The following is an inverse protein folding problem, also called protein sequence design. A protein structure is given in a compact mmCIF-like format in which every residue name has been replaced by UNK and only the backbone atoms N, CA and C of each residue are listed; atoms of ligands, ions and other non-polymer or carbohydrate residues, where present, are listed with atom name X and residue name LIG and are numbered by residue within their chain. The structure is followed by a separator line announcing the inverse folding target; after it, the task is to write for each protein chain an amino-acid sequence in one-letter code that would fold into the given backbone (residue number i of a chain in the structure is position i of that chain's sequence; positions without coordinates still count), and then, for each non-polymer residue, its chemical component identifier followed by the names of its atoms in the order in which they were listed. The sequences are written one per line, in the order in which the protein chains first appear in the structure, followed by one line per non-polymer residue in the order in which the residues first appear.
data_IF_684387834339
#
_entry.id   IF_684387834339
#
_cell.length_a   1.000
_cell.length_b   1.000
_cell.length_c   1.000
_cell.angle_alpha   90.00
_cell.angle_beta   90.00
_cell.angle_gamma   90.00
#
_symmetry.space_group_name_H-M   'P 1'
#
loop_
_entity.id
_entity.type
_entity.pdbx_description
1 polymer ?
#
# COMPACT_ATOMS: atom_id res chain seq x y z
N UNK A 1 -10.40 13.35 -24.63
CA UNK A 1 -10.65 13.83 -23.39
C UNK A 1 -10.16 12.89 -22.04
N UNK A 2 -8.47 13.51 -21.44
CA UNK A 2 -8.89 12.59 -20.57
C UNK A 2 -10.12 12.67 -19.22
N UNK A 3 -10.80 11.20 -19.01
CA UNK A 3 -11.70 11.57 -18.04
C UNK A 3 -10.80 11.86 -17.06
N UNK A 4 -11.54 12.72 -15.68
CA UNK A 4 -10.91 13.31 -14.76
C UNK A 4 -11.17 11.74 -13.83
N UNK A 5 -10.62 11.61 -13.77
CA UNK A 5 -10.99 10.17 -12.52
C UNK A 5 -11.16 11.07 -11.29
N UNK A 6 -12.99 10.16 -10.54
CA UNK A 6 -13.28 10.70 -9.43
C UNK A 6 -12.36 9.56 -7.96
N UNK A 7 -10.96 9.52 -7.44
CA UNK A 7 -10.74 8.29 -7.06
C UNK A 7 -11.47 8.29 -5.64
N UNK A 8 -12.27 8.92 -4.89
CA UNK A 8 -13.12 8.08 -4.30
C UNK A 8 -14.14 7.38 -4.29
N UNK A 9 -15.07 7.33 -5.86
CA UNK A 9 -14.94 6.28 -6.49
C UNK A 9 -14.82 4.94 -6.90
N UNK A 10 -13.49 4.96 -7.28
CA UNK A 10 -12.93 4.41 -7.81
C UNK A 10 -12.20 3.32 -6.61
N UNK A 11 -11.71 4.14 -5.30
CA UNK A 11 -11.31 3.65 -3.83
C UNK A 11 -12.85 2.80 -3.56
N UNK A 12 -14.27 2.96 -3.46
CA UNK A 12 -15.20 2.25 -2.97
C UNK A 12 -15.65 1.04 -4.09
N UNK A 13 -15.57 1.13 -5.50
CA UNK A 13 -15.84 0.48 -6.19
C UNK A 13 -14.64 -0.88 -5.91
N UNK A 14 -13.09 -0.57 -5.78
CA UNK A 14 -11.88 -1.59 -5.33
C UNK A 14 -12.73 -2.08 -3.68
N UNK A 15 -12.69 -1.34 -3.37
CA UNK A 15 -12.90 -2.09 -1.82
C UNK A 15 -14.88 -2.90 -1.61
N UNK A 16 -15.74 -2.36 -2.45
CA UNK A 16 -16.94 -3.27 -3.04
C UNK A 16 -16.18 -4.42 -3.60
N UNK A 17 -15.88 -4.48 -4.36
CA UNK A 17 -15.11 -6.00 -5.12
C UNK A 17 -13.98 -7.43 -4.30
N UNK A 18 -13.34 -6.33 -3.44
CA UNK A 18 -12.85 -7.63 -2.24
C UNK A 18 -13.40 -7.55 -1.12
N UNK A 19 -14.36 -7.25 -1.24
CA UNK A 19 -15.74 -7.36 0.01
C UNK A 19 -15.13 -6.78 1.23
N UNK A 20 -14.60 -5.42 1.22
CA UNK A 20 -13.93 -5.10 1.94
C UNK A 20 -14.97 -4.12 2.94
N UNK A 21 -16.10 -4.72 3.43
CA UNK A 21 -17.41 -4.23 4.34
C UNK A 21 -17.49 -3.46 5.74
N UNK A 22 -18.42 -3.07 6.36
CA UNK A 22 -18.37 -2.60 7.56
C UNK A 22 -18.18 -3.47 8.68
N UNK A 23 -18.02 -4.64 8.56
CA UNK A 23 -17.79 -5.95 9.62
C UNK A 23 -16.09 -6.00 9.31
N UNK A 24 -15.37 -5.81 8.14
CA UNK A 24 -14.03 -5.68 7.78
C UNK A 24 -13.59 -4.84 8.41
N UNK A 25 -13.95 -3.09 8.28
CA UNK A 25 -13.63 -2.41 9.07
C UNK A 25 -13.81 -2.07 10.40
N UNK A 26 -14.66 -2.87 11.29
CA UNK A 26 -14.53 -3.47 12.81
C UNK A 26 -14.09 -3.76 13.18
N UNK A 27 -13.22 -4.88 12.76
CA UNK A 27 -12.00 -5.86 12.72
C UNK A 27 -10.89 -4.63 12.41
N UNK A 28 -10.61 -4.13 11.42
CA UNK A 28 -9.50 -3.05 11.72
C UNK A 28 -9.40 -2.50 12.47
N UNK A 29 -10.70 -1.81 12.97
CA UNK A 29 -10.45 -0.59 13.83
C UNK A 29 -10.40 -1.59 15.59
N UNK A 30 -11.03 -2.97 15.58
CA UNK A 30 -10.41 -3.08 17.23
C UNK A 30 -9.12 -3.93 17.03
N UNK A 31 -8.24 -4.08 15.99
CA UNK A 31 -6.85 -4.41 16.16
C UNK A 31 -5.79 -3.08 15.80
N UNK A 32 -6.68 -1.65 16.29
CA UNK A 32 -6.01 -0.30 16.31
C UNK A 32 -4.75 -0.61 17.16
N UNK A 33 -4.98 -0.71 18.38
CA UNK A 33 -4.56 -0.72 19.52
C UNK A 33 -2.99 -1.41 19.76
N UNK A 34 -3.34 -2.58 18.99
CA UNK A 34 -2.26 -3.75 18.77
C UNK A 34 -1.40 -3.07 17.49
N UNK A 35 -1.97 -2.87 16.40
CA UNK A 35 -1.28 -2.43 15.35
C UNK A 35 -0.23 -1.15 15.67
N UNK A 36 -0.66 0.04 16.92
CA UNK A 36 -0.02 0.78 17.22
C UNK A 36 1.52 0.49 17.96
N UNK A 37 0.95 -0.18 18.99
CA UNK A 37 1.80 -0.26 20.02
C UNK A 37 2.74 -1.81 19.22
N UNK A 38 2.25 -2.07 18.16
CA UNK A 38 4.18 -3.36 17.44
C UNK A 38 4.17 -2.14 16.31
N UNK A 39 3.69 -0.60 16.08
CA UNK A 39 3.75 -0.53 14.93
C UNK A 39 5.09 0.43 14.60
N UNK A 40 6.31 0.47 15.56
CA UNK A 40 7.42 0.70 15.20
C UNK A 40 8.57 -0.62 14.74
N UNK A 41 8.01 -1.65 15.60
CA UNK A 41 8.49 -2.71 15.07
C UNK A 41 7.87 -3.23 13.34
N UNK A 42 6.70 -3.44 13.37
CA UNK A 42 6.61 -3.19 11.28
C UNK A 42 7.40 -2.58 10.78
N UNK A 43 7.68 -1.06 11.02
CA UNK A 43 8.28 -0.19 10.13
C UNK A 43 9.65 -0.30 10.42
N UNK A 44 10.42 -1.10 11.10
CA UNK A 44 11.45 -1.29 11.33
C UNK A 44 12.20 -2.57 10.49
N UNK A 45 10.77 -4.07 10.60
CA UNK A 45 11.13 -4.98 9.27
C UNK A 45 10.90 -4.65 8.25
N UNK A 46 10.17 -3.46 7.97
CA UNK A 46 9.89 -3.21 6.54
C UNK A 46 11.12 -2.53 5.98
N UNK A 47 11.90 -1.67 6.57
CA UNK A 47 13.15 -1.46 6.12
C UNK A 47 14.35 -1.80 5.99
N UNK A 48 14.32 -2.56 6.88
CA UNK A 48 15.60 -3.64 7.14
C UNK A 48 15.57 -4.18 6.17
N UNK A 49 14.06 -5.13 5.62
CA UNK A 49 14.31 -6.10 4.85
C UNK A 49 14.55 -5.03 3.59
N UNK A 50 14.40 -3.81 2.97
CA UNK A 50 14.31 -2.85 2.17
C UNK A 50 16.61 -3.16 1.85
N UNK A 51 16.51 -3.13 3.09
CA UNK A 51 18.32 -2.90 2.80
C UNK A 51 19.21 -3.78 2.69
N UNK A 52 18.52 -5.39 2.99
CA UNK A 52 18.71 -6.73 2.31
C UNK A 52 19.02 -6.43 0.38
N UNK A 53 18.19 -5.91 -0.06
CA UNK A 53 18.35 -5.36 -1.66
C UNK A 53 19.35 -4.64 -2.32
N UNK A 54 20.49 -4.49 -3.29
CA UNK A 54 20.62 -3.90 -3.62
C UNK A 54 19.62 -2.05 -4.36
N UNK A 55 18.98 -2.88 -5.01
CA UNK A 55 17.69 -2.13 -5.48
C UNK A 55 17.01 -1.00 -4.76
N UNK A 56 16.61 -1.21 -3.24
CA UNK A 56 15.99 -0.85 -2.54
C UNK A 56 16.90 -0.20 -1.70
N UNK A 57 17.71 -0.89 -1.01
CA UNK A 57 19.02 -0.28 -0.37
C UNK A 57 19.68 1.33 -1.00
N UNK A 58 19.62 1.59 -2.04
CA UNK A 58 20.31 2.32 -2.56
C UNK A 58 19.56 3.94 -2.69
N UNK A 59 18.33 3.64 -2.16
CA UNK A 59 17.35 4.87 -1.55
C UNK A 59 17.58 5.06 -0.42
N UNK A 60 18.83 4.48 0.67
CA UNK A 60 19.14 4.79 1.78
C UNK A 60 20.38 5.10 2.04
N UNK A 61 21.40 5.48 1.21
CA UNK A 61 22.70 5.58 0.78
C UNK A 61 22.93 6.85 1.37
N UNK A 62 23.89 7.41 1.76
CA UNK A 62 24.61 8.15 1.89
C UNK A 62 25.65 8.45 0.31
N UNK A 63 26.62 9.67 0.20
CA UNK A 63 27.31 9.69 -1.02
C UNK A 63 28.32 8.33 -1.34
N UNK A 64 28.78 8.29 0.05
CA UNK A 64 29.86 7.05 0.21
C UNK A 64 29.33 5.75 0.36
N UNK A 65 27.82 5.92 0.26
CA UNK A 65 27.27 3.97 0.17
C UNK A 65 27.05 3.85 1.49
N UNK A 66 27.47 4.20 2.58
CA UNK A 66 26.68 3.83 3.90
C UNK A 66 25.58 4.27 4.09
N UNK A 67 24.76 3.69 5.07
CA UNK A 67 23.97 3.63 5.54
C UNK A 67 23.35 5.21 6.43
N UNK A 68 22.29 6.51 5.40
CA UNK A 68 21.69 7.20 5.82
C UNK A 68 20.62 6.93 6.86
N UNK A 69 21.43 6.92 8.65
CA UNK A 69 20.32 6.26 9.53
C UNK A 69 19.12 7.89 9.88
N UNK A 70 19.03 9.01 9.47
CA UNK A 70 18.87 9.93 9.40
C UNK A 70 17.56 9.70 8.98
N UNK A 71 18.00 9.72 7.58
CA UNK A 71 16.76 9.48 6.42
C UNK A 71 15.82 8.08 6.55
N UNK A 72 16.94 7.55 6.93
CA UNK A 72 16.27 5.92 7.00
C UNK A 72 14.71 5.84 8.40
N UNK A 73 14.80 6.58 9.67
CA UNK A 73 14.54 6.48 10.67
C UNK A 73 13.48 8.13 10.39
N UNK A 74 13.60 8.97 9.28
CA UNK A 74 12.70 9.94 8.93
C UNK A 74 11.56 9.04 8.30
N UNK A 75 12.04 8.24 7.36
CA UNK A 75 10.99 7.10 6.39
C UNK A 75 10.24 6.24 7.19
N UNK A 76 11.00 5.52 8.09
CA UNK A 76 10.07 4.37 9.67
C UNK A 76 9.14 5.44 9.59
N UNK A 77 9.27 6.58 10.57
CA UNK A 77 8.58 7.73 11.13
C UNK A 77 6.98 7.81 9.64
N UNK A 78 7.33 7.82 8.83
CA UNK A 78 6.55 8.26 7.88
C UNK A 78 5.47 6.88 7.43
N UNK A 79 6.41 6.22 7.46
CA UNK A 79 5.60 4.85 7.08
C UNK A 79 4.43 4.31 8.35
N UNK A 80 4.91 4.73 9.47
CA UNK A 80 4.73 4.21 10.83
C UNK A 80 3.13 5.43 10.40
N UNK A 81 3.44 6.63 10.24
CA UNK A 81 2.01 7.35 10.33
C UNK A 81 1.22 7.16 8.89
N UNK A 82 1.52 6.65 8.21
CA UNK A 82 0.82 6.03 7.15
C UNK A 82 -0.16 4.49 7.21
N UNK A 83 0.69 3.88 8.32
CA UNK A 83 0.01 2.39 8.55
C UNK A 83 -1.19 2.88 9.93
N UNK A 84 -0.87 3.97 11.09
CA UNK A 84 -1.82 4.72 11.63
C UNK A 84 -2.93 5.25 11.12
N UNK A 85 -2.59 5.92 10.47
CA UNK A 85 -3.73 6.18 9.44
C UNK A 85 -4.65 5.55 8.52
N UNK A 86 -4.21 4.62 8.28
CA UNK A 86 -4.50 3.18 7.31
C UNK A 86 -5.84 2.78 8.76
N UNK A 87 -5.50 2.48 10.02
CA UNK A 87 -6.50 1.94 11.04
C UNK A 87 -7.89 3.43 10.96
N UNK A 88 -7.61 4.48 11.11
CA UNK A 88 -9.00 5.61 10.71
C UNK A 88 -9.70 5.52 9.76
N UNK A 89 -9.43 4.16 8.33
CA UNK A 89 -9.86 4.77 7.36
C UNK A 89 -10.88 4.53 7.17
N UNK A 90 -11.28 6.38 6.36
CA UNK A 90 -12.76 6.50 5.82
C UNK A 90 -12.24 6.57 4.02
N UNK A 91 -12.89 5.99 3.66
CA UNK A 91 -13.80 6.00 1.56
C UNK A 91 -13.69 7.64 2.22
N UNK A 92 -13.18 8.57 2.54
CA UNK A 92 -13.36 10.16 2.27
C UNK A 92 -12.96 10.44 1.35
N UNK A 93 -13.29 11.78 0.77
CA UNK A 93 -12.73 12.40 -0.16
C UNK A 93 -10.83 12.20 -0.56
N UNK A 94 -10.23 12.75 0.79
CA UNK A 94 -9.34 13.49 0.48
C UNK A 94 -8.09 11.70 0.70
N UNK A 95 -8.41 10.92 1.43
CA UNK A 95 -7.47 9.76 1.62
C UNK A 95 -7.08 9.33 0.45
N UNK A 96 -7.93 8.89 -0.91
CA UNK A 96 -7.51 8.35 -1.96
C UNK A 96 -6.60 9.63 -2.74
N UNK A 97 -7.03 10.90 -2.61
CA UNK A 97 -6.07 11.63 -3.43
C UNK A 97 -4.82 11.67 -2.33
N UNK A 98 -4.43 11.75 -0.95
CA UNK A 98 -3.04 11.38 -0.30
C UNK A 98 -2.47 10.41 -0.74
N UNK A 99 -2.92 9.06 -1.34
CA UNK A 99 -2.64 7.61 -1.51
C UNK A 99 -2.28 8.14 -2.86
N UNK A 100 -2.59 8.59 -3.96
CA UNK A 100 -2.10 8.81 -5.26
C UNK A 100 -1.37 9.61 -4.81
N UNK A 101 -1.13 11.07 -4.49
CA UNK A 101 0.11 11.70 -3.99
C UNK A 101 1.06 10.98 -3.61
N UNK A 102 1.04 10.28 -2.93
CA UNK A 102 2.22 8.56 -2.25
C UNK A 102 2.88 8.22 -3.68
N UNK A 103 2.09 7.62 -3.85
CA UNK A 103 2.37 7.03 -5.18
C UNK A 103 3.22 7.49 -6.23
N UNK A 104 2.34 9.30 -6.86
CA UNK A 104 3.31 9.70 -7.82
C UNK A 104 4.55 10.06 -7.26
N UNK A 105 4.51 10.81 -5.75
CA UNK A 105 5.60 11.01 -5.54
C UNK A 105 7.14 9.73 -5.56
N UNK A 106 6.45 8.64 -5.61
CA UNK A 106 7.08 7.41 -5.38
C UNK A 106 7.73 6.99 -6.80
N UNK A 107 7.27 7.06 -7.93
CA UNK A 107 7.21 7.06 -9.08
C UNK A 107 7.49 7.88 -10.35
N UNK A 108 7.28 9.25 -9.55
CA UNK A 108 7.98 10.41 -10.01
C UNK A 108 8.56 11.69 -8.92
N UNK A 109 9.77 11.16 -8.30
CA UNK A 109 9.84 11.99 -7.46
C UNK A 109 10.49 13.40 -8.09
N UNK A 110 10.04 14.48 -7.05
CA UNK A 110 10.39 15.92 -6.89
C UNK A 110 11.70 16.09 -7.45
N UNK A 111 11.96 17.32 -7.96
CA UNK A 111 13.51 18.28 -8.39
C UNK A 111 14.33 17.77 -7.75
N UNK A 112 14.01 17.81 -6.91
CA UNK A 112 15.54 18.06 -5.17
C UNK A 112 15.81 16.41 -5.34
N UNK A 113 14.79 15.42 -5.56
CA UNK A 113 15.08 14.31 -5.44
C UNK A 113 14.81 13.28 -6.78
N UNK A 114 15.18 14.30 -7.80
CA UNK A 114 14.88 13.43 -9.64
C UNK A 114 16.60 12.35 -9.36
N UNK A 115 17.61 12.88 -8.84
CA UNK A 115 18.85 11.95 -8.83
C UNK A 115 18.54 10.78 -8.51
N UNK A 116 17.46 9.94 -7.15
CA UNK A 116 17.47 9.28 -6.75
C UNK A 116 17.07 7.97 -7.64
N UNK A 117 15.93 8.65 -8.42
CA UNK A 117 15.41 7.59 -9.86
C UNK A 117 14.08 7.52 -9.12
N UNK A 118 13.09 6.85 -9.77
CA UNK A 118 11.89 6.26 -9.66
C UNK A 118 12.02 4.90 -8.81
N UNK A 119 10.87 4.51 -7.95
CA UNK A 119 11.32 3.32 -7.31
C UNK A 119 10.08 2.78 -7.88
N UNK A 120 10.57 1.21 -9.14
CA UNK A 120 9.79 0.48 -9.73
C UNK A 120 8.74 -0.09 -8.45
N UNK A 121 7.53 -0.01 -9.82
CA UNK A 121 6.29 -0.31 -9.25
C UNK A 121 6.19 -1.87 -8.04
N UNK A 122 6.99 -2.85 -8.97
CA UNK A 122 7.27 -4.06 -8.30
C UNK A 122 7.39 -4.06 -6.72
N UNK A 123 8.19 -2.87 -6.50
CA UNK A 123 8.85 -2.87 -4.94
C UNK A 123 7.51 -2.32 -4.39
N UNK A 124 6.32 -1.47 -4.82
CA UNK A 124 5.35 -1.55 -3.95
C UNK A 124 4.38 -2.09 -3.76
N UNK A 125 4.46 -3.27 -4.81
CA UNK A 125 3.57 -4.22 -4.60
C UNK A 125 4.64 -5.01 -3.35
N UNK A 126 5.37 -5.50 -3.75
CA UNK A 126 6.13 -6.29 -2.88
C UNK A 126 5.89 -5.78 -1.40
N UNK A 127 6.10 -4.36 -1.03
CA UNK A 127 6.16 -3.64 0.05
C UNK A 127 4.93 -3.99 1.07
N UNK A 128 3.77 -3.82 0.16
CA UNK A 128 2.17 -4.26 0.76
C UNK A 128 2.21 -5.89 1.21
N UNK A 129 2.96 -6.88 0.21
CA UNK A 129 2.82 -7.76 0.57
C UNK A 129 3.85 -8.34 1.90
N UNK A 130 4.46 -7.76 1.82
CA UNK A 130 5.92 -7.81 3.05
C UNK A 130 4.81 -7.14 4.57
N UNK A 131 4.20 -5.77 4.16
CA UNK A 131 3.22 -5.65 5.12
C UNK A 131 2.63 -6.27 5.80
N UNK A 132 1.73 -6.92 4.87
CA UNK A 132 0.57 -7.62 5.30
C UNK A 132 1.00 -8.69 6.06
N UNK A 133 2.18 -9.50 5.65
CA UNK A 133 2.98 -10.73 6.32
C UNK A 133 2.76 -10.12 7.59
N UNK A 134 3.81 -8.80 8.02
CA UNK A 134 4.25 -9.01 9.08
C UNK A 134 2.96 -8.16 10.04
N UNK A 135 1.96 -8.25 9.61
CA UNK A 135 0.61 -7.68 10.45
C UNK A 135 0.28 -9.29 10.85
N UNK A 136 -0.13 -10.23 9.70
CA UNK A 136 -0.64 -11.84 10.28
C UNK A 136 0.36 -12.18 11.29
N UNK A 137 1.89 -12.17 10.76
CA UNK A 137 2.78 -12.35 11.95
C UNK A 137 2.40 -12.15 13.48
N UNK A 138 2.39 -10.62 13.77
CA UNK A 138 1.82 -10.08 15.03
C UNK A 138 0.46 -10.31 15.17
N UNK A 139 -0.60 -10.44 14.47
CA UNK A 139 -2.09 -11.10 14.81
C UNK A 139 -2.02 -12.21 15.61
N UNK A 140 -0.78 -13.22 15.16
CA UNK A 140 -0.20 -14.88 15.05
C UNK A 140 -0.03 -15.13 16.86
N UNK A 141 0.90 -13.79 16.88
CA UNK A 141 1.77 -13.61 18.18
C UNK A 141 0.73 -13.38 19.71
N UNK A 142 0.06 -12.50 18.99
CA UNK A 142 -0.89 -11.95 20.24
C UNK A 142 -2.15 -11.94 20.15
N UNK A 143 -3.44 -12.37 18.81
CA UNK A 143 -4.58 -12.96 19.38
C UNK A 143 -4.65 -14.32 19.52
N UNK A 144 -5.18 -14.73 20.31
CA UNK A 144 -5.58 -15.90 21.09
C UNK A 144 -6.54 -16.98 20.56
N UNK A 145 -7.52 -16.04 19.74
CA UNK A 145 -8.24 -17.21 18.94
C UNK A 145 -7.97 -17.23 17.92
N UNK A 146 -7.88 -18.22 16.99
CA UNK A 146 -7.39 -18.92 15.94
C UNK A 146 -8.16 -18.04 14.55
N UNK A 147 -9.30 -17.79 15.16
CA UNK A 147 -10.70 -17.27 14.03
C UNK A 147 -9.97 -15.93 13.66
N UNK A 148 -10.08 -15.02 15.14
CA UNK A 148 -9.73 -13.97 15.04
C UNK A 148 -8.88 -13.30 14.27
N UNK A 149 -7.33 -14.01 14.69
CA UNK A 149 -6.47 -14.14 13.50
C UNK A 149 -6.95 -13.85 12.25
N UNK A 150 -7.42 -14.96 12.09
CA UNK A 150 -7.60 -14.80 10.31
C UNK A 150 -8.60 -13.77 10.09
N UNK A 151 -9.67 -13.71 10.66
CA UNK A 151 -10.39 -12.30 10.41
C UNK A 151 -9.15 -10.99 10.13
N UNK A 152 -8.81 -10.46 11.05
CA UNK A 152 -7.62 -9.87 11.00
C UNK A 152 -6.48 -9.89 9.64
N UNK A 153 -6.35 -11.07 9.38
CA UNK A 153 -5.51 -11.06 8.49
C UNK A 153 -5.95 -10.47 7.40
N UNK A 154 -7.19 -11.29 7.14
CA UNK A 154 -8.25 -11.11 5.48
C UNK A 154 -8.55 -9.44 5.79
N UNK A 155 -9.12 -9.24 7.04
CA UNK A 155 -9.36 -7.71 7.08
C UNK A 155 -8.46 -6.49 6.24
N UNK A 156 -7.13 -6.77 7.23
CA UNK A 156 -6.09 -6.03 6.80
C UNK A 156 -5.65 -6.34 5.45
N UNK A 157 -5.61 -7.22 4.58
CA UNK A 157 -5.36 -7.87 3.44
C UNK A 157 -5.96 -6.76 2.41
N UNK A 158 -7.14 -6.88 2.40
CA UNK A 158 -8.52 -6.67 1.72
C UNK A 158 -7.91 -4.84 2.00
N UNK A 159 -7.95 -4.26 2.93
CA UNK A 159 -7.32 -2.91 3.10
C UNK A 159 -6.05 -2.42 2.93
N UNK A 160 -5.08 -3.43 2.45
CA UNK A 160 -4.06 -2.65 2.04
C UNK A 160 -3.89 -2.94 0.45
N UNK A 161 -5.00 -4.15 -0.04
CA UNK A 161 -5.03 -4.43 -1.64
C UNK A 161 -5.59 -2.76 -2.13
N UNK A 162 -6.69 -2.24 -1.69
CA UNK A 162 -7.37 -1.34 -1.51
C UNK A 162 -6.80 -0.20 -1.87
N UNK A 163 -5.78 0.27 -1.24
CA UNK A 163 -4.87 0.89 -1.22
C UNK A 163 -3.79 1.00 -1.96
N UNK A 164 -3.32 -0.39 -2.11
CA UNK A 164 -2.47 -0.42 -3.36
C UNK A 164 -2.73 0.14 -4.85
N UNK A 165 -4.19 -0.40 -5.16
CA UNK A 165 -4.97 0.35 -6.11
C UNK A 165 -4.66 1.74 -6.63
N UNK A 166 -4.93 2.88 -5.52
CA UNK A 166 -4.58 4.18 -5.86
C UNK A 166 -3.38 4.19 -5.70
N UNK A 167 -2.25 3.60 -5.03
CA UNK A 167 -0.99 3.81 -5.30
C UNK A 167 -0.47 3.39 -6.54
N UNK A 168 -1.09 2.46 -7.09
CA UNK A 168 -0.92 1.83 -8.18
C UNK A 168 -1.03 2.88 -9.83
N UNK A 169 -2.02 3.63 -9.18
CA UNK A 169 -2.55 4.41 -10.30
C UNK A 169 -1.53 5.75 -10.40
N UNK A 170 -0.65 6.19 -9.33
CA UNK A 170 0.86 6.63 -9.58
C UNK A 170 1.33 6.28 -10.16
N UNK A 171 1.79 5.41 -11.11
CA UNK A 171 3.12 4.42 -11.56
C UNK A 171 2.42 4.48 -12.76
N UNK A 172 1.08 4.34 -13.12
CA UNK A 172 0.64 3.60 -14.40
C UNK A 172 -0.74 4.84 -14.99
N UNK A 173 -0.42 4.78 -15.75
CA UNK A 173 -1.51 5.30 -16.90
C UNK A 173 -2.52 4.55 -17.18
N UNK A 174 -3.63 4.67 -16.78
CA UNK A 174 -4.57 3.24 -16.52
C UNK A 174 -5.59 4.05 -17.47
N UNK A 175 -5.75 4.04 -19.06
CA UNK A 175 -6.82 4.41 -19.98
C UNK A 175 -7.22 3.32 -20.38
N UNK A 176 -8.32 2.77 -19.76
CA UNK A 176 -8.87 1.90 -20.41
C UNK A 176 -9.67 1.54 -21.93
N UNK A 177 -8.60 1.06 -22.89
CA UNK A 177 -9.59 0.96 -23.89
C UNK A 177 -10.73 0.47 -24.04
N UNK A 178 -11.72 1.30 -25.11
CA UNK A 178 -12.95 0.34 -25.30
C UNK A 178 -12.90 -0.81 -25.87
N UNK A 179 -14.00 -1.64 -25.36
CA UNK A 179 -14.42 -3.04 -25.99
C UNK A 179 -14.51 -2.78 -27.62
N UNK A 180 -13.26 -3.22 -28.68
CA UNK A 180 -13.29 -3.26 -30.04
C UNK A 180 -14.94 -4.11 -30.02
N UNK A 181 -16.09 -3.42 -30.45
CA UNK A 181 -17.13 -3.62 -30.40
C UNK A 181 -17.57 -5.23 -31.42
N UNK A 182 -16.90 -5.76 -31.97
CA UNK A 182 -16.72 -7.17 -32.61
C UNK A 182 -16.50 -8.16 -31.42
N UNK A 183 -17.71 -8.93 -31.44
CA UNK A 183 -17.70 -10.03 -31.04
C UNK A 183 -17.01 -11.16 -31.57
N UNK A 184 -15.96 -11.85 -31.43
CA UNK A 184 -15.14 -13.37 -31.93
C UNK A 184 -16.24 -13.74 -32.89
N UNK A 185 -15.71 -13.47 -33.79
CA UNK A 185 -17.06 -14.89 -35.07
C UNK A 185 -16.62 -16.19 -34.52
N UNK A 186 -17.93 -16.70 -34.15
CA UNK A 186 -17.86 -18.06 -33.52
C UNK A 186 -17.22 -18.90 -34.31
N UNK A 187 -16.27 -19.72 -33.51
CA UNK A 187 -15.60 -21.21 -34.29
C UNK A 187 -16.32 -21.83 -35.44
N UNK A 188 -16.07 -21.94 -36.49
CA UNK A 188 -17.02 -22.56 -37.21
C UNK A 188 -16.89 -24.43 -37.02
N UNK A 189 -17.64 -25.27 -36.60
CA UNK A 189 -17.78 -26.42 -36.53
C UNK A 189 -17.67 -26.87 -37.95
#
# INVERSE_FOLDING_TARGET
MQRIVDWPARMKEVADFVGLDQAELDVIESTRDLVSARGEEITAAVYDHFLKFPETRRFFLEAGGEVDEQKLDRRKHSLLRWLTGSIGFKIDQDYPIRLLATGIVHSHPPSHRAHLGSIPSRFMVGSMSYIQTELARIFQEEIKDPREVMQASVAWNKLMMVQLDILQAGYINETPTEADGETPAAPNE
#
